data_IF_398470580882
#
_entry.id   IF_398470580882
#
_cell.length_a   1.000
_cell.length_b   1.000
_cell.length_c   1.000
_cell.angle_alpha   90.00
_cell.angle_beta   90.00
_cell.angle_gamma   90.00
#
_symmetry.space_group_name_H-M   'P 1'
#
loop_
_entity.id
_entity.type
_entity.pdbx_description
1 polymer ?
#
# COMPACT_ATOMS: atom_id res chain seq x y z
N UNK A 1 -71.77 -28.80 54.51
CA UNK A 1 -71.32 -29.00 53.44
C UNK A 1 -70.29 -28.54 53.04
N UNK A 2 -69.13 -29.69 52.90
CA UNK A 2 -67.79 -29.24 52.80
C UNK A 2 -68.07 -29.57 51.02
N UNK A 3 -67.19 -28.71 50.22
CA UNK A 3 -66.99 -28.87 48.67
C UNK A 3 -65.74 -28.78 49.08
N UNK A 4 -64.78 -30.15 48.91
CA UNK A 4 -63.02 -30.28 47.97
C UNK A 4 -63.11 -29.86 46.48
N UNK A 5 -62.35 -28.99 46.41
CA UNK A 5 -61.77 -28.71 45.08
C UNK A 5 -60.47 -29.76 44.81
N UNK A 6 -60.97 -30.78 43.85
CA UNK A 6 -59.46 -31.13 43.73
C UNK A 6 -58.70 -30.07 41.87
N UNK A 7 -57.64 -29.76 42.89
CA UNK A 7 -56.19 -29.02 41.57
C UNK A 7 -55.69 -30.30 41.12
N UNK A 8 -55.88 -30.82 39.87
CA UNK A 8 -54.94 -31.33 38.99
C UNK A 8 -53.86 -30.91 38.56
N UNK A 9 -52.72 -30.89 39.24
CA UNK A 9 -51.60 -30.37 38.88
C UNK A 9 -50.65 -31.13 37.33
N UNK A 10 -50.72 -30.62 35.76
CA UNK A 10 -50.10 -31.48 35.13
C UNK A 10 -49.19 -30.68 34.85
N UNK A 11 -47.93 -31.68 35.13
CA UNK A 11 -46.84 -31.09 34.86
C UNK A 11 -46.52 -31.57 33.31
N UNK A 12 -46.37 -30.53 32.88
CA UNK A 12 -45.63 -30.58 31.28
C UNK A 12 -44.14 -30.83 31.22
N UNK A 13 -43.81 -32.13 31.20
CA UNK A 13 -42.29 -32.26 30.80
C UNK A 13 -41.91 -31.98 29.81
N UNK A 14 -41.35 -31.04 29.40
CA UNK A 14 -40.48 -30.13 28.36
C UNK A 14 -38.90 -30.95 28.56
N UNK A 15 -38.70 -31.75 26.98
CA UNK A 15 -37.79 -32.44 26.84
C UNK A 15 -36.67 -31.50 27.21
N UNK A 16 -35.67 -31.34 27.52
CA UNK A 16 -34.20 -30.88 27.55
C UNK A 16 -33.74 -31.28 25.90
N UNK A 17 -33.58 -30.16 25.28
CA UNK A 17 -32.95 -30.51 23.61
C UNK A 17 -31.51 -29.81 24.21
N UNK A 18 -30.72 -30.64 24.21
CA UNK A 18 -29.27 -30.31 24.61
C UNK A 18 -28.83 -29.70 23.53
N UNK A 19 -28.79 -28.45 23.13
CA UNK A 19 -27.83 -27.95 21.98
C UNK A 19 -26.67 -28.37 21.91
N UNK A 20 -25.68 -29.06 21.60
CA UNK A 20 -24.19 -29.03 21.27
C UNK A 20 -24.04 -27.43 20.48
N UNK A 21 -23.92 -26.66 21.49
CA UNK A 21 -22.87 -25.79 20.85
C UNK A 21 -21.63 -25.81 20.33
N UNK A 22 -21.42 -26.01 19.51
CA UNK A 22 -20.12 -25.94 18.87
C UNK A 22 -19.34 -25.28 19.38
N UNK A 23 -18.44 -25.56 19.83
CA UNK A 23 -16.78 -24.16 20.19
C UNK A 23 -16.99 -23.95 19.17
N UNK A 24 -17.03 -22.31 18.50
CA UNK A 24 -16.73 -21.83 17.62
C UNK A 24 -15.26 -21.82 17.65
N UNK A 25 -14.13 -21.75 17.05
CA UNK A 25 -13.10 -21.77 17.39
C UNK A 25 -12.86 -20.39 17.17
N UNK A 26 -12.44 -19.64 18.43
CA UNK A 26 -11.70 -18.22 18.21
C UNK A 26 -11.34 -17.79 17.21
N UNK A 27 -11.38 -16.53 16.48
CA UNK A 27 -10.89 -16.22 15.47
C UNK A 27 -9.05 -16.75 15.50
N UNK A 28 -9.18 -16.81 14.51
CA UNK A 28 -6.70 -17.28 14.46
C UNK A 28 -6.59 -15.58 14.50
N UNK A 29 -6.24 -14.69 15.55
CA UNK A 29 -5.09 -13.80 15.73
C UNK A 29 -4.48 -13.33 14.16
N UNK A 30 -4.54 -12.13 13.73
CA UNK A 30 -4.09 -11.94 12.24
C UNK A 30 -2.52 -11.46 12.78
N UNK A 31 -1.59 -11.88 11.72
CA UNK A 31 -0.17 -12.01 12.10
C UNK A 31 0.19 -11.02 11.35
N UNK A 32 1.64 -10.15 11.81
CA UNK A 32 1.92 -9.60 10.56
C UNK A 32 3.21 -9.92 10.50
N UNK A 33 4.08 -9.41 9.32
CA UNK A 33 5.31 -9.53 8.85
C UNK A 33 5.60 -8.39 8.91
N UNK A 34 7.22 -8.21 9.20
CA UNK A 34 7.98 -6.51 9.13
C UNK A 34 8.65 -6.99 7.91
N UNK A 35 9.14 -5.21 7.31
CA UNK A 35 10.79 -5.52 6.76
C UNK A 35 10.59 -3.78 6.68
N UNK A 36 12.22 -4.70 7.23
CA UNK A 36 13.23 -3.09 7.43
C UNK A 36 13.29 -2.57 6.39
N UNK A 37 14.08 -1.19 6.69
CA UNK A 37 15.41 -0.22 5.60
C UNK A 37 14.72 -0.53 4.05
N UNK A 38 13.78 -1.26 3.67
CA UNK A 38 13.11 -0.95 2.69
C UNK A 38 13.72 0.16 1.50
N UNK A 39 14.41 0.26 0.50
CA UNK A 39 14.97 1.50 -0.31
C UNK A 39 14.41 2.12 -1.41
N UNK A 40 13.54 3.00 -1.53
CA UNK A 40 13.10 2.79 -2.81
C UNK A 40 13.47 4.41 -3.32
N UNK A 41 14.03 4.14 -4.89
CA UNK A 41 14.29 5.54 -4.98
C UNK A 41 13.69 5.96 -5.96
N UNK A 42 13.63 7.32 -6.15
CA UNK A 42 12.69 8.49 -7.08
C UNK A 42 13.09 7.88 -8.52
N UNK A 43 12.25 7.94 -9.12
CA UNK A 43 12.00 7.90 -10.63
C UNK A 43 12.63 9.00 -11.30
N UNK A 44 13.63 9.03 -11.93
CA UNK A 44 14.46 10.13 -12.61
C UNK A 44 15.27 9.89 -13.34
N UNK A 45 15.00 9.98 -14.60
CA UNK A 45 15.99 9.50 -16.04
C UNK A 45 16.73 7.62 -16.14
N UNK A 46 17.45 7.88 -17.02
CA UNK A 46 17.78 6.30 -16.91
C UNK A 46 18.05 5.79 -15.77
N UNK A 47 19.24 6.51 -14.80
CA UNK A 47 19.76 5.77 -13.61
C UNK A 47 18.52 5.75 -13.12
N UNK A 48 17.13 5.92 -12.50
CA UNK A 48 15.92 5.60 -11.53
C UNK A 48 15.72 3.98 -11.89
N UNK A 49 15.77 3.87 -12.99
CA UNK A 49 15.50 2.31 -14.00
C UNK A 49 15.94 1.13 -13.22
N UNK A 50 17.60 1.34 -12.71
CA UNK A 50 18.38 0.30 -12.32
C UNK A 50 18.33 0.73 -11.11
N UNK A 51 17.86 1.49 -10.43
CA UNK A 51 17.99 1.59 -8.89
C UNK A 51 17.10 0.83 -7.89
N UNK A 52 16.15 0.32 -8.32
CA UNK A 52 14.51 -0.01 -7.75
C UNK A 52 14.20 1.26 -7.23
N UNK A 53 12.90 2.11 -8.02
CA UNK A 53 11.90 2.67 -7.63
C UNK A 53 10.80 2.14 -7.82
N UNK A 54 10.49 0.61 -7.59
CA UNK A 54 9.19 0.21 -7.32
C UNK A 54 9.93 -0.89 -6.11
N UNK A 55 8.42 -1.05 -5.43
CA UNK A 55 8.34 -1.97 -3.94
C UNK A 55 6.74 -3.02 -3.95
N UNK A 56 7.72 -4.27 -3.87
CA UNK A 56 6.77 -5.31 -3.35
C UNK A 56 6.16 -4.94 -1.77
N UNK A 57 5.11 -4.73 -1.67
CA UNK A 57 4.55 -4.42 0.08
C UNK A 57 4.45 -6.32 0.39
N UNK A 58 4.26 -7.06 -0.26
CA UNK A 58 4.16 -8.51 0.53
C UNK A 58 5.16 -8.95 1.10
N UNK A 59 6.81 -9.12 0.41
CA UNK A 59 7.82 -9.33 0.83
C UNK A 59 9.07 -8.35 0.98
N UNK A 60 8.36 -6.72 0.73
CA UNK A 60 9.41 -5.73 1.03
C UNK A 60 10.95 -5.92 0.08
N UNK A 61 10.78 -6.31 -1.09
CA UNK A 61 11.35 -6.10 -2.08
C UNK A 61 11.58 -5.05 -3.25
N UNK A 62 12.84 -4.59 -3.28
CA UNK A 62 12.86 -3.28 -4.14
C UNK A 62 13.48 -3.74 -5.37
N UNK A 63 12.60 -3.30 -6.79
CA UNK A 63 12.85 -3.76 -7.53
C UNK A 63 12.95 -2.57 -9.04
N UNK A 64 14.24 -2.69 -10.01
CA UNK A 64 14.32 -1.94 -11.12
C UNK A 64 12.88 -1.84 -11.47
N UNK A 65 12.38 -0.95 -12.25
CA UNK A 65 11.55 -0.71 -13.16
C UNK A 65 11.51 -1.87 -14.36
N UNK A 66 12.69 -2.56 -15.10
CA UNK A 66 13.18 -3.49 -16.00
C UNK A 66 12.75 -4.23 -15.65
N UNK A 67 13.17 -4.83 -14.20
CA UNK A 67 12.44 -6.37 -12.84
C UNK A 67 10.86 -6.38 -13.14
N UNK A 68 10.00 -5.28 -12.93
CA UNK A 68 8.69 -5.13 -12.52
C UNK A 68 7.96 -5.33 -14.01
N UNK A 69 8.50 -4.96 -15.25
CA UNK A 69 8.06 -5.09 -16.59
C UNK A 69 7.48 -6.28 -16.37
N UNK A 70 8.53 -7.37 -15.98
CA UNK A 70 8.29 -9.09 -15.92
C UNK A 70 7.71 -9.54 -15.03
N UNK A 71 7.16 -8.57 -14.14
CA UNK A 71 6.43 -9.72 -13.03
C UNK A 71 5.66 -7.95 -12.40
N UNK A 72 5.15 -7.73 -13.40
CA UNK A 72 3.83 -6.28 -12.71
C UNK A 72 3.06 -6.47 -11.73
N UNK A 73 2.40 -7.71 -11.15
CA UNK A 73 1.76 -8.05 -10.47
C UNK A 73 2.01 -7.54 -8.88
N UNK A 74 3.96 -7.97 -8.60
CA UNK A 74 4.70 -7.89 -7.44
C UNK A 74 4.78 -6.36 -7.46
N UNK A 75 4.63 -5.65 -8.33
CA UNK A 75 4.83 -3.78 -8.01
C UNK A 75 3.40 -3.82 -7.27
N UNK A 76 3.68 -2.74 -6.43
CA UNK A 76 2.72 -2.59 -5.76
C UNK A 76 2.82 -1.11 -5.08
N UNK A 77 4.19 -0.18 -4.92
CA UNK A 77 4.17 0.79 -4.90
C UNK A 77 5.39 1.35 -5.90
N UNK A 78 5.61 2.42 -5.99
CA UNK A 78 6.59 3.37 -6.73
C UNK A 78 6.69 4.87 -6.13
N UNK A 79 7.93 5.31 -6.39
CA UNK A 79 8.15 6.39 -5.78
C UNK A 79 8.51 7.27 -6.87
N UNK A 80 7.88 8.90 -6.81
CA UNK A 80 8.21 9.99 -7.80
C UNK A 80 8.97 11.16 -7.14
N UNK A 81 9.37 11.85 -7.40
CA UNK A 81 9.89 13.17 -7.08
C UNK A 81 9.84 14.22 -8.43
N UNK A 82 8.68 14.90 -7.95
CA UNK A 82 8.39 16.65 -8.78
C UNK A 82 7.45 16.80 -8.48
N UNK A 83 7.15 17.67 -9.83
CA UNK A 83 5.44 18.43 -9.43
C UNK A 83 4.59 17.58 -9.73
N UNK A 84 3.52 17.37 -9.11
CA UNK A 84 2.34 16.57 -8.94
C UNK A 84 1.11 17.65 -8.76
N UNK A 85 -0.15 17.40 -9.82
CA UNK A 85 -1.76 18.13 -9.34
C UNK A 85 -1.15 19.58 -9.45
N UNK A 86 -0.44 20.07 -10.18
CA UNK A 86 -0.25 21.73 -10.45
C UNK A 86 0.55 22.61 -9.49
N UNK A 87 1.19 21.34 -8.29
CA UNK A 87 2.18 21.79 -7.44
C UNK A 87 2.98 23.12 -8.45
N UNK A 88 3.55 24.12 -7.02
CA UNK A 88 4.30 24.90 -7.26
C UNK A 88 5.93 24.04 -6.97
N UNK A 89 5.40 23.21 -6.05
CA UNK A 89 6.77 22.77 -5.35
C UNK A 89 7.16 21.51 -5.84
N UNK A 90 8.73 20.70 -5.86
CA UNK A 90 8.44 19.50 -6.16
C UNK A 90 8.73 18.55 -5.05
N UNK A 91 8.10 17.50 -4.54
CA UNK A 91 7.60 17.02 -3.44
C UNK A 91 8.16 15.08 -3.69
N UNK A 92 8.27 14.33 -2.93
CA UNK A 92 8.08 13.00 -2.94
C UNK A 92 6.76 12.20 -2.97
N UNK A 93 6.68 11.56 -3.71
CA UNK A 93 5.13 10.76 -4.16
C UNK A 93 5.10 9.54 -4.28
N UNK A 94 4.58 8.78 -3.45
CA UNK A 94 4.05 7.23 -3.34
C UNK A 94 3.18 7.32 -4.38
N UNK A 95 3.17 6.07 -5.17
CA UNK A 95 1.96 5.72 -5.75
C UNK A 95 1.84 4.43 -6.46
N UNK A 96 0.34 4.21 -6.79
CA UNK A 96 0.10 2.51 -7.28
C UNK A 96 0.63 2.68 -8.79
N UNK A 97 1.37 1.70 -9.56
CA UNK A 97 1.63 1.74 -11.11
C UNK A 97 0.23 1.55 -11.40
N UNK A 98 -0.71 1.45 -10.96
CA UNK A 98 -2.13 1.18 -11.34
C UNK A 98 -3.32 2.45 -11.29
N UNK A 99 -2.72 3.87 -10.54
CA UNK A 99 -3.39 4.86 -10.59
C UNK A 99 -4.23 5.52 -11.94
N UNK A 100 -5.50 5.88 -11.65
CA UNK A 100 -6.17 5.73 -12.96
C UNK A 100 -5.92 7.00 -13.47
N UNK A 101 -5.92 8.05 -12.21
CA UNK A 101 -5.53 9.68 -12.73
C UNK A 101 -4.32 9.56 -13.37
N UNK A 102 -3.58 8.98 -12.69
CA UNK A 102 -1.91 8.63 -13.95
C UNK A 102 -2.35 8.23 -15.44
N UNK A 103 -3.05 7.69 -15.59
CA UNK A 103 -3.35 6.41 -16.85
C UNK A 103 -4.76 7.87 -17.85
N UNK A 104 -5.68 8.42 -17.27
CA UNK A 104 -5.95 9.22 -18.04
C UNK A 104 -5.45 10.56 -18.30
N UNK A 105 -4.44 11.11 -17.71
CA UNK A 105 -3.55 12.34 -18.08
C UNK A 105 -2.72 11.73 -18.96
N UNK A 106 -2.58 10.44 -18.79
CA UNK A 106 -1.17 10.42 -19.86
C UNK A 106 -1.94 9.79 -21.42
N UNK A 107 -3.03 9.51 -21.42
CA UNK A 107 -3.49 9.37 -22.38
C UNK A 107 -4.18 10.05 -23.26
N UNK A 108 -4.69 11.62 -22.32
CA UNK A 108 -4.94 12.52 -22.94
C UNK A 108 -3.86 13.33 -23.27
N UNK A 109 -2.85 13.22 -22.88
CA UNK A 109 -1.69 14.42 -23.30
C UNK A 109 -0.85 13.55 -24.11
N UNK A 110 -1.01 12.72 -24.83
CA UNK A 110 -0.23 11.91 -25.74
C UNK A 110 1.08 11.43 -25.18
N UNK A 111 1.55 11.03 -24.31
CA UNK A 111 2.71 10.45 -23.06
C UNK A 111 2.85 11.92 -22.82
N UNK A 112 2.53 13.24 -22.62
CA UNK A 112 3.39 14.58 -22.09
C UNK A 112 2.78 15.11 -21.13
N UNK A 113 1.69 13.97 -20.32
CA UNK A 113 0.80 15.11 -18.95
C UNK A 113 2.64 15.35 -17.94
N UNK A 114 1.98 16.55 -17.66
CA UNK A 114 2.77 16.99 -16.54
C UNK A 114 2.87 16.52 -15.15
N UNK A 115 1.92 15.97 -15.29
CA UNK A 115 1.64 14.48 -14.01
C UNK A 115 2.87 13.78 -13.31
N UNK A 116 3.38 13.33 -14.73
CA UNK A 116 4.14 12.08 -14.76
C UNK A 116 5.33 12.47 -15.90
N UNK A 117 5.77 13.90 -15.67
CA UNK A 117 7.12 14.86 -16.21
C UNK A 117 8.34 13.73 -15.05
N UNK A 118 9.00 12.86 -15.27
CA UNK A 118 9.72 12.26 -14.90
C UNK A 118 11.38 13.72 -15.34
N UNK A 119 11.61 14.28 -14.31
CA UNK A 119 12.60 15.43 -14.35
C UNK A 119 13.82 14.72 -14.83
N UNK A 120 14.35 13.80 -15.73
CA UNK A 120 14.94 13.42 -16.82
C UNK A 120 14.75 14.20 -18.01
N UNK A 121 15.78 14.86 -18.33
CA UNK A 121 15.93 14.79 -19.71
C UNK A 121 14.73 13.65 -21.06
N UNK A 122 14.54 13.97 -21.70
CA UNK A 122 13.69 13.11 -22.77
C UNK A 122 14.52 12.05 -23.50
N UNK A 123 15.33 12.30 -23.37
CA UNK A 123 16.65 10.96 -24.01
C UNK A 123 16.23 9.45 -23.11
N UNK A 124 14.84 9.53 -22.06
CA UNK A 124 14.99 7.80 -21.56
C UNK A 124 13.31 7.99 -21.65
N UNK A 125 13.06 7.40 -22.81
CA UNK A 125 11.48 7.51 -23.08
C UNK A 125 11.24 6.09 -22.00
N UNK A 126 11.91 5.15 -21.66
CA UNK A 126 11.94 3.78 -21.61
C UNK A 126 10.89 3.68 -20.44
N UNK A 127 11.63 4.30 -19.10
CA UNK A 127 10.73 4.70 -18.01
C UNK A 127 9.71 4.62 -17.76
N UNK A 128 9.38 5.71 -18.84
CA UNK A 128 7.95 6.45 -18.94
C UNK A 128 6.95 5.05 -19.85
N UNK A 129 7.74 5.09 -20.85
CA UNK A 129 6.83 3.78 -22.01
C UNK A 129 6.60 2.31 -21.16
N UNK A 130 6.93 2.09 -20.17
CA UNK A 130 7.51 0.93 -19.21
C UNK A 130 5.87 0.40 -18.28
N UNK A 131 5.20 1.61 -17.67
CA UNK A 131 4.01 1.40 -17.27
C UNK A 131 3.03 1.85 -18.06
N UNK A 132 3.06 2.34 -19.25
CA UNK A 132 2.39 2.47 -20.65
C UNK A 132 2.09 0.95 -21.27
N UNK A 133 2.85 -0.15 -21.16
CA UNK A 133 2.89 -1.37 -21.04
C UNK A 133 2.94 -2.62 -20.50
N UNK A 134 2.64 -2.30 -19.39
CA UNK A 134 2.04 -3.13 -18.17
C UNK A 134 0.83 -3.60 -18.63
N UNK A 135 0.62 -4.59 -18.83
CA UNK A 135 -1.21 -4.84 -19.54
C UNK A 135 -1.94 -5.04 -17.74
N UNK A 136 -1.14 -5.28 -16.95
CA UNK A 136 -2.18 -5.49 -15.32
C UNK A 136 -0.99 -4.42 -14.70
N UNK A 137 -1.45 -3.81 -13.79
CA UNK A 137 -0.79 -3.01 -13.22
C UNK A 137 -1.72 -2.62 -11.63
N UNK A 138 -1.00 -2.81 -10.85
CA UNK A 138 -1.50 -3.04 -9.10
C UNK A 138 -2.33 -1.80 -8.97
N UNK A 139 -3.60 -1.32 -8.68
CA UNK A 139 -4.47 -0.69 -8.30
C UNK A 139 -4.25 -0.41 -6.40
N UNK A 140 -2.82 -0.30 -5.98
CA UNK A 140 -2.82 -0.27 -4.33
C UNK A 140 -3.62 0.94 -4.02
N UNK A 141 -4.30 1.13 -2.84
CA UNK A 141 -5.14 1.81 -2.29
C UNK A 141 -4.04 2.41 -1.32
N UNK A 142 -3.92 3.85 -0.74
CA UNK A 142 -3.03 4.65 0.26
C UNK A 142 -3.27 5.87 0.98
N UNK A 143 -3.17 6.17 1.82
CA UNK A 143 -2.94 7.18 2.50
C UNK A 143 -2.62 7.61 4.08
N UNK A 144 -2.18 8.60 3.84
CA UNK A 144 -1.36 9.27 5.54
C UNK A 144 -2.88 8.75 6.52
N UNK A 145 -1.96 8.18 7.62
CA UNK A 145 -2.82 8.41 8.47
C UNK A 145 -2.00 8.43 10.09
N UNK A 146 -2.93 9.42 10.51
CA UNK A 146 -2.33 10.31 12.31
C UNK A 146 -2.61 9.25 13.45
N UNK A 147 -2.06 9.39 14.51
CA UNK A 147 -2.51 8.54 15.83
C UNK A 147 -2.27 7.04 15.51
N UNK A 148 -1.75 6.52 14.86
CA UNK A 148 -1.05 5.37 14.45
C UNK A 148 0.52 4.96 15.07
N UNK A 149 0.84 4.23 16.09
CA UNK A 149 2.06 3.40 16.55
C UNK A 149 2.12 2.19 15.62
N UNK A 150 3.06 2.89 14.54
CA UNK A 150 3.45 1.54 13.87
C UNK A 150 4.02 0.62 14.44
N UNK A 151 4.87 1.31 15.35
CA UNK A 151 5.58 -0.15 15.85
C UNK A 151 4.60 -1.08 17.18
N UNK A 152 3.47 -0.51 17.38
CA UNK A 152 2.54 -1.26 18.45
C UNK A 152 1.43 -1.90 17.85
N UNK A 153 1.30 -1.30 16.49
CA UNK A 153 0.00 -1.64 15.95
C UNK A 153 -0.56 -2.70 15.77
N UNK A 154 -1.41 -3.77 16.16
CA UNK A 154 -1.59 -5.50 16.05
C UNK A 154 -1.93 -5.20 14.18
N UNK A 155 -2.18 -6.73 13.65
CA UNK A 155 -2.75 -6.97 12.48
C UNK A 155 -4.30 -7.35 12.69
N UNK A 156 -5.20 -6.99 13.57
CA UNK A 156 -6.27 -6.87 13.71
C UNK A 156 -6.92 -5.13 13.40
N UNK A 157 -5.91 -4.29 14.19
CA UNK A 157 -5.96 -3.14 14.10
C UNK A 157 -5.74 -2.52 12.79
N UNK A 158 -5.02 -3.02 12.17
CA UNK A 158 -4.41 -2.52 10.65
C UNK A 158 -5.43 -2.66 9.95
N UNK A 159 -6.09 -4.29 9.93
CA UNK A 159 -7.23 -5.15 9.46
C UNK A 159 -8.60 -3.60 9.39
N UNK A 160 -8.61 -3.52 10.25
CA UNK A 160 -9.96 -2.86 10.65
C UNK A 160 -10.25 -1.15 10.62
N UNK A 161 -8.70 -0.48 9.76
CA UNK A 161 -9.21 0.49 9.43
C UNK A 161 -9.63 0.40 7.75
N UNK A 162 -10.12 1.75 7.06
CA UNK A 162 -10.51 1.87 5.87
C UNK A 162 -9.58 2.48 5.37
N UNK A 163 -9.42 2.28 4.07
CA UNK A 163 -8.38 3.22 3.31
C UNK A 163 -9.46 3.69 2.01
N UNK A 164 -8.99 4.92 1.61
CA UNK A 164 -9.98 6.21 1.25
C UNK A 164 -9.65 5.35 -0.56
N UNK A 165 -9.87 6.07 -1.22
CA UNK A 165 -9.71 5.78 -2.92
C UNK A 165 -8.84 6.59 -3.55
N UNK A 166 -7.90 6.27 -2.57
CA UNK A 166 -6.92 7.07 -2.93
C UNK A 166 -5.27 6.33 -3.63
N UNK A 167 -4.89 6.27 -4.60
CA UNK A 167 -3.78 5.72 -4.90
C UNK A 167 -2.57 6.47 -5.30
N UNK A 168 -2.27 7.31 -4.57
CA UNK A 168 -0.99 8.15 -4.02
C UNK A 168 -1.09 8.34 -3.06
N UNK A 169 0.23 9.15 -2.26
CA UNK A 169 0.66 9.50 -1.55
C UNK A 169 1.27 10.87 -1.65
N UNK A 170 0.74 12.10 -1.84
CA UNK A 170 1.65 13.33 -2.27
C UNK A 170 2.69 14.09 -0.69
N UNK A 171 3.43 14.50 -1.46
CA UNK A 171 4.04 15.09 -0.36
C UNK A 171 4.93 14.64 1.13
N UNK A 172 5.34 13.00 0.97
CA UNK A 172 5.49 12.35 1.67
C UNK A 172 7.10 12.91 2.55
N UNK A 173 6.73 12.51 3.63
CA UNK A 173 7.90 12.73 4.53
C UNK A 173 8.42 11.34 5.83
N UNK A 174 9.91 12.11 6.22
CA UNK A 174 10.16 11.00 7.43
C UNK A 174 8.77 11.25 8.49
N UNK A 175 9.06 10.25 9.03
CA UNK A 175 7.60 10.36 10.13
C UNK A 175 6.58 9.75 9.63
N UNK A 176 6.24 9.68 8.16
CA UNK A 176 4.94 9.52 7.67
C UNK A 176 4.28 8.14 8.22
N UNK A 177 3.62 7.64 8.65
CA UNK A 177 2.94 6.29 8.68
C UNK A 177 1.40 6.58 7.77
N UNK A 178 1.93 5.54 6.82
CA UNK A 178 0.85 5.02 5.28
C UNK A 178 -0.15 3.87 5.74
N UNK A 179 -1.49 3.92 5.85
CA UNK A 179 -2.10 2.80 5.51
C UNK A 179 -2.00 2.39 3.89
N UNK A 180 -1.87 0.79 3.66
CA UNK A 180 -2.50 0.72 2.51
C UNK A 180 -3.21 -0.55 2.22
N UNK A 181 -4.02 -0.48 1.25
CA UNK A 181 -4.75 -2.08 1.16
C UNK A 181 -4.26 -2.21 -0.71
N UNK A 182 -3.71 -3.43 -0.67
CA UNK A 182 -3.21 -4.09 -2.26
C UNK A 182 -4.53 -4.43 -3.31
N UNK A 183 -4.79 -3.51 -4.19
CA UNK A 183 -5.45 -4.12 -4.87
C UNK A 183 -5.55 -5.19 -6.04
N UNK A 184 -6.51 -5.86 -6.97
CA UNK A 184 -7.08 -6.57 -7.26
C UNK A 184 -6.49 -7.42 -8.11
N UNK A 185 -5.36 -6.47 -9.21
CA UNK A 185 -4.23 -7.37 -9.33
C UNK A 185 -2.88 -7.89 -8.50
N UNK A 186 -2.57 -7.54 -7.58
CA UNK A 186 -1.69 -7.72 -6.83
C UNK A 186 -1.67 -9.25 -6.86
N UNK A 187 -0.53 -9.89 -5.74
CA UNK A 187 -0.84 -11.13 -5.63
C UNK A 187 -1.37 -11.76 -4.62
N UNK A 188 -1.86 -10.32 -3.41
CA UNK A 188 -2.43 -10.54 -2.19
C UNK A 188 -3.50 -9.43 -2.60
N UNK A 189 -4.67 -9.42 -3.28
CA UNK A 189 -5.80 -8.51 -3.33
C UNK A 189 -6.06 -8.57 -1.84
N UNK A 190 -6.56 -7.52 -1.37
CA UNK A 190 -7.49 -6.66 -0.59
C UNK A 190 -6.38 -6.73 0.92
N UNK A 191 -5.41 -7.34 1.15
CA UNK A 191 -4.34 -7.37 2.63
C UNK A 191 -4.06 -6.18 2.44
N UNK A 192 -3.86 -5.81 3.85
CA UNK A 192 -3.75 -4.23 4.55
C UNK A 192 -2.25 -4.44 4.95
N UNK A 193 -1.51 -3.01 5.11
CA UNK A 193 -0.68 -2.89 5.99
C UNK A 193 -0.38 -1.33 6.31
N UNK A 194 0.82 -0.99 6.96
CA UNK A 194 1.73 0.17 7.21
C UNK A 194 2.93 0.28 6.23
N UNK A 195 2.86 1.35 5.78
CA UNK A 195 4.30 2.00 5.78
C UNK A 195 4.85 3.37 6.38
N UNK A 196 5.69 3.40 6.95
CA UNK A 196 6.59 3.91 8.05
C UNK A 196 7.43 4.64 6.92
N UNK A 197 7.62 6.04 7.01
CA UNK A 197 9.36 6.50 6.31
C UNK A 197 10.18 7.20 7.62
N UNK A 198 11.44 6.09 7.86
CA UNK A 198 11.95 6.45 8.45
C UNK A 198 12.84 7.59 8.10
N UNK A 199 13.61 7.36 6.94
CA UNK A 199 14.78 8.14 6.66
C UNK A 199 14.38 8.77 4.84
N UNK A 200 15.40 10.01 5.03
CA UNK A 200 15.68 10.25 3.71
C UNK A 200 16.73 9.96 3.71
N UNK A 201 17.72 9.47 2.50
CA UNK A 201 18.88 9.28 2.17
C UNK A 201 19.55 9.62 1.09
N UNK A 202 20.66 10.15 0.78
CA UNK A 202 21.26 11.14 -0.12
C UNK A 202 21.40 9.45 -1.22
N UNK A 203 22.20 9.52 -2.16
CA UNK A 203 22.54 8.49 -3.30
C UNK A 203 24.09 8.49 -3.16
N UNK A 204 25.28 7.73 -2.29
CA UNK A 204 26.21 7.87 -2.18
C UNK A 204 27.36 7.70 -3.68
N UNK A 205 26.39 6.96 -4.24
CA UNK A 205 27.07 7.15 -5.66
C UNK A 205 27.09 8.21 -6.51
N UNK A 206 26.58 9.32 -6.34
CA UNK A 206 26.74 11.45 -6.52
C UNK A 206 26.80 11.89 -5.81
N UNK A 207 28.10 12.25 -5.05
CA UNK A 207 28.16 12.93 -3.69
C UNK A 207 28.30 14.40 -4.23
N UNK A 208 27.93 14.33 -5.53
CA UNK A 208 28.09 15.71 -6.19
C UNK A 208 26.76 16.83 -6.21
N UNK A 209 25.68 15.54 -5.79
CA UNK A 209 24.24 15.95 -6.31
C UNK A 209 23.06 15.61 -5.11
N UNK A 210 24.18 15.96 -3.57
CA UNK A 210 23.54 15.93 -2.24
C UNK A 210 22.29 17.03 -2.43
N UNK A 211 21.17 16.65 -1.98
CA UNK A 211 20.21 16.97 -1.20
C UNK A 211 19.58 17.11 -2.89
N UNK A 212 19.77 16.74 -4.00
CA UNK A 212 18.58 16.98 -4.99
C UNK A 212 17.64 15.41 -4.91
N UNK A 213 16.24 15.71 -4.79
CA UNK A 213 15.43 14.76 -4.44
C UNK A 213 15.25 13.96 -5.06
N UNK A 214 15.42 13.90 -6.61
CA UNK A 214 15.30 12.45 -7.48
C UNK A 214 16.63 11.86 -7.53
N UNK A 215 18.02 12.34 -6.90
CA UNK A 215 18.93 11.52 -6.51
C UNK A 215 18.80 11.20 -4.73
N UNK A 216 17.76 10.73 -4.24
CA UNK A 216 17.49 10.80 -2.97
C UNK A 216 17.22 9.30 -2.79
N UNK A 217 16.69 8.79 -1.63
CA UNK A 217 15.80 7.53 -1.69
C UNK A 217 15.12 7.71 -0.43
N UNK A 218 13.62 7.26 -0.22
CA UNK A 218 13.15 7.01 0.94
C UNK A 218 13.72 5.81 1.50
N UNK A 219 13.70 5.70 2.54
CA UNK A 219 14.10 4.45 3.78
C UNK A 219 12.01 3.99 4.51
N UNK A 220 11.94 3.16 4.20
CA UNK A 220 10.44 2.67 4.58
C UNK A 220 10.75 0.64 5.55
N UNK A 221 9.80 1.08 6.40
CA UNK A 221 9.56 0.25 7.29
C UNK A 221 8.28 -0.14 6.84
N UNK A 222 8.27 -1.39 6.40
CA UNK A 222 6.47 -2.09 5.88
C UNK A 222 5.72 -2.99 7.35
N UNK A 223 5.06 -2.87 7.25
CA UNK A 223 4.24 -4.34 8.43
C UNK A 223 2.87 -4.96 7.35
N UNK A 224 3.13 -6.02 7.55
CA UNK A 224 2.35 -6.36 5.81
C UNK A 224 1.45 -7.13 7.44
N UNK A 225 0.28 -7.08 6.75
CA UNK A 225 -1.20 -8.09 7.55
C UNK A 225 -1.63 -9.45 6.73
N UNK A 226 -0.89 -11.05 7.52
CA UNK A 226 -0.88 -11.47 6.54
C UNK A 226 -2.60 -12.95 6.68
#
# INVERSE_FOLDING_TARGET
MKRIAFLLSLALMVPAVAFSAKKEKAPKALKTVNYENVKIYAQSGRNSQKRGSAVSLIDGRTMALEDGVNDTRAVDIMLFYGKVDHSKTKFFTLFSPGNPTLNIDWEKDGGTSPYCKFEGKSDDPDAYYALKNWKKRNETKMEKVEGIDFDAATGEQINSLSVSDSYWVKDVKVGDVILFELGETSYKAGHKGLIKVVALEDDETKPEKKGVGQNQRLVLNIKYVK
#
